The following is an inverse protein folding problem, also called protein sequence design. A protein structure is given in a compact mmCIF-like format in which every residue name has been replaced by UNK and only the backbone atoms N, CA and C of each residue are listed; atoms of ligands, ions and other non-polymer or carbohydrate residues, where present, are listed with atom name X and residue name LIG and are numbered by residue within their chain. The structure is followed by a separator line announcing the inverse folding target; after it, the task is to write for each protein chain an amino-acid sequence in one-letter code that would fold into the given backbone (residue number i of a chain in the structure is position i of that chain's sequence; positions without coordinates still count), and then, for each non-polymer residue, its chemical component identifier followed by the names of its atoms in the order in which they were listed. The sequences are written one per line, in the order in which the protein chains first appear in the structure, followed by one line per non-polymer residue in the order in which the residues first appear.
data_IF_988007667634
#
_entry.id   IF_988007667634
#
_cell.length_a   1.000
_cell.length_b   1.000
_cell.length_c   1.000
_cell.angle_alpha   90.00
_cell.angle_beta   90.00
_cell.angle_gamma   90.00
#
_symmetry.space_group_name_H-M   'P 1'
#
loop_
_entity.id
_entity.type
_entity.pdbx_description
1 polymer ?
#
# COMPACT_ATOMS: atom_id res chain seq x y z
N UNK A 1 14.01 -8.53 4.34
CA UNK A 1 13.54 -9.04 5.65
C UNK A 1 12.16 -8.42 5.18
N UNK A 2 11.99 -7.30 5.20
CA UNK A 2 10.18 -6.53 4.94
C UNK A 2 9.65 -7.63 3.60
N UNK A 3 10.15 -7.60 2.79
CA UNK A 3 9.84 -8.22 1.60
C UNK A 3 8.90 -9.45 2.02
N UNK A 4 9.94 -10.61 2.70
CA UNK A 4 9.63 -11.82 3.01
C UNK A 4 8.54 -11.69 4.06
N UNK A 5 8.51 -10.88 4.95
CA UNK A 5 7.36 -11.22 6.07
C UNK A 5 6.15 -10.72 5.48
N UNK A 6 6.10 -9.58 4.41
CA UNK A 6 4.98 -9.11 3.62
C UNK A 6 4.02 -10.29 3.25
N UNK A 7 5.47 -11.07 1.82
CA UNK A 7 4.84 -11.86 0.94
C UNK A 7 4.12 -12.88 1.83
N UNK A 8 4.99 -13.35 2.89
CA UNK A 8 3.96 -14.50 3.09
C UNK A 8 2.92 -14.63 3.97
N UNK A 9 2.77 -12.84 4.02
CA UNK A 9 1.38 -12.68 5.17
C UNK A 9 0.31 -12.73 4.03
N UNK A 10 0.57 -12.74 2.67
CA UNK A 10 -0.86 -12.70 1.99
C UNK A 10 -1.19 -14.37 2.15
N UNK A 11 -0.73 -15.36 2.58
CA UNK A 11 -1.45 -16.73 2.57
C UNK A 11 -1.49 -16.86 3.89
N UNK A 12 -1.71 -16.00 4.63
CA UNK A 12 -2.31 -16.20 6.48
C UNK A 12 -3.67 -15.94 6.75
N UNK A 13 -4.02 -15.96 8.00
CA UNK A 13 -4.98 -15.41 7.93
C UNK A 13 -5.28 -13.58 8.82
N UNK A 14 -6.24 -12.96 8.96
CA UNK A 14 -6.26 -11.54 8.62
C UNK A 14 -5.61 -11.11 10.34
N UNK A 15 -5.85 -12.24 11.47
CA UNK A 15 -5.36 -11.31 12.66
C UNK A 15 -4.11 -11.76 12.88
N UNK A 16 -3.31 -12.31 11.51
CA UNK A 16 -1.84 -12.53 11.27
C UNK A 16 -1.05 -10.99 10.43
N UNK A 17 -2.19 -11.09 9.29
CA UNK A 17 -2.09 -9.86 9.13
C UNK A 17 -2.50 -8.53 9.45
N UNK A 18 -2.90 -8.20 10.44
CA UNK A 18 -2.93 -6.81 11.39
C UNK A 18 -1.77 -6.71 12.07
N UNK A 19 -1.40 -8.10 13.10
CA UNK A 19 -0.36 -8.33 13.55
C UNK A 19 0.91 -7.97 12.81
N UNK A 20 1.29 -8.23 11.85
CA UNK A 20 2.42 -8.12 11.23
C UNK A 20 1.96 -6.26 11.02
N UNK A 21 1.05 -5.34 10.20
CA UNK A 21 1.32 -4.32 9.94
C UNK A 21 1.81 -3.53 11.34
N UNK A 22 1.30 -3.49 12.56
CA UNK A 22 1.29 -3.61 13.68
C UNK A 22 3.13 -3.56 14.25
N UNK A 23 3.57 -4.56 14.09
CA UNK A 23 4.90 -5.08 14.06
C UNK A 23 5.81 -4.28 13.08
N UNK A 24 5.28 -3.70 11.93
CA UNK A 24 6.54 -3.34 10.71
C UNK A 24 5.75 -1.55 11.79
N UNK A 25 4.98 -0.81 11.77
CA UNK A 25 4.72 0.09 12.63
C UNK A 25 6.06 0.11 14.00
N UNK A 26 5.48 -0.84 15.13
CA UNK A 26 6.68 -0.56 16.14
C UNK A 26 7.85 -0.89 15.91
N UNK A 27 8.81 -1.41 14.80
CA UNK A 27 9.79 -1.58 14.46
C UNK A 27 10.44 -0.25 13.63
N UNK A 28 9.78 -0.05 13.40
CA UNK A 28 9.41 1.56 13.06
C UNK A 28 9.94 2.90 13.63
N UNK A 29 9.48 2.52 14.50
CA UNK A 29 10.06 3.95 15.64
C UNK A 29 10.89 4.38 16.23
N UNK A 30 11.22 5.45 16.45
CA UNK A 30 12.56 5.75 16.42
C UNK A 30 13.14 5.34 17.76
N UNK A 31 12.08 4.96 18.91
CA UNK A 31 12.91 4.34 20.15
C UNK A 31 13.56 3.14 20.10
N UNK A 32 13.01 2.17 18.88
CA UNK A 32 13.03 0.73 18.34
C UNK A 32 14.23 0.81 17.41
N UNK A 33 14.12 2.06 16.64
CA UNK A 33 15.38 1.96 15.50
C UNK A 33 15.90 0.74 15.20
N UNK A 34 15.44 -0.66 14.51
CA UNK A 34 15.54 -2.09 13.98
C UNK A 34 15.15 -1.61 12.78
N UNK A 35 14.53 -1.15 12.19
CA UNK A 35 13.46 -0.53 10.90
C UNK A 35 13.88 0.92 10.36
N UNK A 36 14.78 0.86 9.56
CA UNK A 36 15.34 2.58 9.52
C UNK A 36 13.77 2.65 7.94
N UNK A 37 13.34 3.83 7.85
CA UNK A 37 12.68 4.50 6.33
C UNK A 37 12.38 3.49 5.40
N UNK A 38 14.48 3.86 5.24
CA UNK A 38 14.92 3.13 4.07
C UNK A 38 14.91 1.71 3.60
N UNK A 39 14.80 1.07 4.85
CA UNK A 39 14.66 -0.49 4.91
C UNK A 39 13.62 -0.64 4.40
N UNK A 40 12.25 0.16 5.00
CA UNK A 40 10.93 -0.15 4.62
C UNK A 40 10.78 0.01 3.12
N UNK A 41 10.90 1.16 2.90
CA UNK A 41 10.57 1.63 1.33
C UNK A 41 11.48 0.59 0.46
N UNK A 42 12.57 0.03 0.71
CA UNK A 42 13.45 -0.95 -0.21
C UNK A 42 12.25 -2.31 -0.20
N UNK A 43 11.98 -2.36 1.06
CA UNK A 43 11.43 -3.62 1.10
C UNK A 43 9.84 -3.78 0.89
N UNK A 44 9.02 -2.47 0.58
CA UNK A 44 8.15 -2.59 0.10
C UNK A 44 7.95 -2.23 -2.01
N UNK A 45 8.90 -1.65 -1.81
CA UNK A 45 9.61 -1.88 -3.82
C UNK A 45 9.78 -2.97 -4.04
N UNK A 46 10.42 -4.32 -3.12
CA UNK A 46 10.44 -5.76 -3.53
C UNK A 46 9.27 -6.04 -3.36
N UNK A 47 8.09 -6.12 -2.71
CA UNK A 47 6.96 -6.39 -2.32
C UNK A 47 5.89 -6.13 -4.03
N UNK A 48 6.12 -4.97 -4.24
CA UNK A 48 5.76 -4.41 -5.35
C UNK A 48 5.79 -4.88 -6.60
N UNK A 49 7.31 -5.25 -6.43
CA UNK A 49 7.85 -5.96 -8.22
C UNK A 49 7.58 -7.12 -7.98
N UNK A 50 7.26 -8.19 -7.31
CA UNK A 50 6.48 -9.25 -7.21
C UNK A 50 4.78 -9.22 -7.44
N UNK A 51 4.06 -8.17 -7.02
CA UNK A 51 3.45 -7.90 -6.86
C UNK A 51 1.98 -8.51 -8.09
N UNK A 52 2.48 -8.55 -9.28
CA UNK A 52 1.80 -9.28 -10.33
C UNK A 52 1.78 -10.80 -10.34
N UNK A 53 2.79 -11.28 -9.93
CA UNK A 53 3.15 -13.04 -9.95
C UNK A 53 2.23 -12.95 -8.99
N UNK A 54 2.03 -12.49 -7.55
CA UNK A 54 1.70 -12.60 -6.31
C UNK A 54 0.10 -12.93 -6.16
N UNK A 55 -0.37 -12.11 -6.76
CA UNK A 55 -2.05 -12.02 -6.98
C UNK A 55 -2.39 -13.00 -8.01
N UNK A 56 -1.61 -14.16 -8.49
CA UNK A 56 -2.56 -15.30 -9.41
C UNK A 56 -2.09 -15.92 -8.35
N UNK A 57 -1.11 -16.37 -7.09
CA UNK A 57 -1.81 -17.19 -6.09
C UNK A 57 -2.61 -16.62 -4.75
N UNK A 58 -2.44 -15.65 -4.60
CA UNK A 58 -3.56 -15.25 -3.80
C UNK A 58 -3.95 -13.70 -4.36
N UNK A 59 -5.54 -13.71 -4.98
CA UNK A 59 -5.92 -12.74 -5.69
C UNK A 59 -6.66 -11.42 -4.83
N UNK A 60 -6.13 -11.35 -3.32
CA UNK A 60 -6.56 -10.32 -1.95
C UNK A 60 -5.11 -10.01 -1.81
N UNK A 61 -3.92 -9.99 -2.43
CA UNK A 61 -2.59 -9.54 -2.12
C UNK A 61 -2.37 -7.79 -1.96
N UNK A 62 -3.40 -7.30 -3.31
CA UNK A 62 -3.33 -6.28 -3.64
C UNK A 62 -4.08 -5.16 -2.78
N UNK A 63 -5.34 -6.18 -2.14
CA UNK A 63 -6.32 -5.13 -0.95
C UNK A 63 -5.20 -5.49 0.35
N UNK A 64 -4.96 -6.57 0.73
CA UNK A 64 -3.78 -6.49 1.94
C UNK A 64 -2.52 -5.89 2.05
N UNK A 65 -1.87 -5.12 0.87
CA UNK A 65 -0.66 -4.44 0.53
C UNK A 65 -1.57 -3.09 1.01
N UNK A 66 -3.09 -3.02 0.77
CA UNK A 66 -3.37 -1.73 1.06
C UNK A 66 -3.85 -0.68 2.25
N UNK A 67 -3.88 -2.04 2.95
CA UNK A 67 -4.30 -2.36 4.62
C UNK A 67 -2.97 -2.02 5.05
N UNK A 68 -1.41 -2.90 5.19
CA UNK A 68 -0.34 -2.11 5.35
C UNK A 68 0.34 -0.96 5.38
N UNK A 69 -0.17 -0.19 3.93
CA UNK A 69 -0.10 0.95 3.85
C UNK A 69 -0.64 2.10 4.26
N UNK A 70 -1.63 1.60 4.49
CA UNK A 70 -2.51 2.71 5.77
C UNK A 70 -2.03 2.53 6.84
N UNK A 71 -1.54 1.52 7.19
CA UNK A 71 -1.06 1.49 8.96
C UNK A 71 0.20 2.26 9.02
N UNK A 72 0.92 2.25 7.64
CA UNK A 72 2.50 2.72 8.32
C UNK A 72 2.29 4.18 7.90
N UNK A 73 1.33 4.88 7.38
CA UNK A 73 0.87 6.07 6.98
C UNK A 73 0.65 6.83 7.61
N UNK A 74 -0.52 5.76 8.98
CA UNK A 74 -1.36 6.69 9.90
C UNK A 74 -0.28 6.99 11.00
N UNK A 75 1.15 5.73 11.23
CA UNK A 75 1.71 5.84 12.42
C UNK A 75 2.46 7.07 11.63
N UNK A 76 2.64 7.88 10.73
CA UNK A 76 3.64 8.63 10.22
C UNK A 76 5.56 7.58 10.21
N UNK A 77 5.19 6.67 9.54
CA UNK A 77 6.50 5.62 9.48
C UNK A 77 6.56 6.23 8.16
N UNK A 78 5.93 6.30 7.28
CA UNK A 78 5.99 7.07 5.50
C UNK A 78 4.59 7.54 4.70
N UNK A 79 5.14 8.81 4.61
CA UNK A 79 4.17 9.54 3.93
C UNK A 79 3.01 9.03 2.72
N UNK A 80 2.02 9.52 2.48
CA UNK A 80 1.24 8.86 1.97
C UNK A 80 1.77 9.00 -0.12
N UNK A 81 2.81 10.16 -0.02
CA UNK A 81 3.27 10.76 -1.03
C UNK A 81 4.35 9.62 -1.73
N UNK A 82 5.21 9.22 -0.70
CA UNK A 82 6.06 8.09 -0.72
C UNK A 82 5.37 6.93 -1.50
N UNK A 83 4.49 6.22 -0.68
CA UNK A 83 3.62 5.03 -0.86
C UNK A 83 3.09 5.17 -2.39
N UNK A 84 2.20 6.45 -2.45
CA UNK A 84 2.24 6.81 -4.14
C UNK A 84 2.74 7.07 -5.07
N UNK A 85 4.01 7.39 -4.92
CA UNK A 85 5.21 7.18 -5.97
C UNK A 85 5.91 5.43 -6.26
N UNK A 86 5.89 4.52 -4.95
CA UNK A 86 6.08 3.36 -5.05
C UNK A 86 5.22 2.48 -6.19
N UNK A 87 3.69 3.08 -5.40
CA UNK A 87 2.94 1.70 -6.41
C UNK A 87 2.94 2.61 -7.74
N UNK A 88 3.38 3.74 -8.28
CA UNK A 88 3.47 4.62 -9.75
C UNK A 88 4.48 3.55 -10.37
N UNK A 89 5.53 3.34 -9.87
CA UNK A 89 6.66 3.07 -10.19
C UNK A 89 7.29 1.48 -10.35
N UNK A 90 5.67 0.91 -9.48
CA UNK A 90 5.80 -0.87 -8.88
C UNK A 90 5.42 -1.76 -10.26
N UNK A 91 6.05 -3.06 -9.89
CA UNK A 91 5.94 -3.36 -10.93
C UNK A 91 6.77 -4.03 -11.36
N UNK A 92 6.98 -5.34 -12.03
CA UNK A 92 8.39 -5.88 -12.74
C UNK A 92 9.54 -4.86 -13.82
N UNK A 93 8.20 -4.26 -14.50
CA UNK A 93 8.50 -3.08 -15.31
C UNK A 93 7.98 -2.20 -14.38
N UNK A 94 8.88 -0.65 -14.82
CA UNK A 94 8.23 0.59 -13.93
C UNK A 94 7.21 1.12 -14.33
N UNK A 95 6.11 1.18 -14.04
CA UNK A 95 4.48 1.41 -13.82
C UNK A 95 3.71 0.62 -14.65
N UNK A 96 4.65 -0.41 -14.47
CA UNK A 96 3.61 -2.31 -15.23
C UNK A 96 1.92 -1.96 -13.74
N UNK A 97 2.58 -2.01 -12.74
CA UNK A 97 1.02 -1.74 -12.13
C UNK A 97 -0.02 -1.13 -12.53
N UNK A 98 0.33 0.07 -12.93
CA UNK A 98 -0.74 0.99 -13.87
C UNK A 98 -1.43 0.24 -14.70
N UNK A 99 -0.59 -0.22 -15.43
CA UNK A 99 -1.03 -0.79 -16.77
C UNK A 99 -2.10 -1.88 -16.64
N UNK A 100 -1.78 -3.04 -15.72
CA UNK A 100 -2.92 -3.97 -14.94
C UNK A 100 -4.11 -3.69 -14.15
N UNK A 101 -3.83 -2.37 -13.31
CA UNK A 101 -5.30 -1.83 -12.25
C UNK A 101 -4.58 -2.46 -11.12
N UNK A 102 -3.89 -2.71 -11.09
CA UNK A 102 -2.98 -3.51 -9.58
C UNK A 102 -2.90 -2.00 -8.56
N UNK A 103 -2.58 -1.05 -9.02
CA UNK A 103 -1.99 0.36 -8.59
C UNK A 103 -3.36 1.44 -8.38
N UNK A 104 -4.30 0.94 -8.94
CA UNK A 104 -5.66 1.36 -8.69
C UNK A 104 -6.15 0.41 -7.15
N UNK A 105 -6.10 -0.59 -7.68
CA UNK A 105 -6.50 -1.52 -6.22
C UNK A 105 -5.72 -1.18 -5.17
N UNK A 106 -4.36 -0.93 -4.92
CA UNK A 106 -3.68 -1.51 -3.72
C UNK A 106 -3.86 0.36 -3.30
N UNK A 107 -3.86 1.45 -4.03
CA UNK A 107 -3.88 2.96 -3.48
C UNK A 107 -5.50 2.95 -3.16
N UNK A 108 -6.25 2.48 -3.93
CA UNK A 108 -8.05 2.47 -3.61
C UNK A 108 -8.13 1.75 -2.33
N UNK A 109 -7.75 0.05 -1.84
CA UNK A 109 -7.49 -0.27 -0.46
C UNK A 109 -7.03 0.65 0.69
N UNK A 110 -5.70 1.31 0.36
CA UNK A 110 -5.27 2.36 1.33
C UNK A 110 -5.91 3.30 1.59
N UNK A 111 -6.73 3.96 0.77
CA UNK A 111 -7.60 5.02 1.32
C UNK A 111 -8.42 4.67 1.70
N UNK A 112 -9.53 3.62 1.62
CA UNK A 112 -10.37 2.66 2.16
C UNK A 112 -10.26 2.36 3.03
N UNK A 113 -8.95 2.13 3.68
CA UNK A 113 -8.28 1.51 4.82
C UNK A 113 -8.08 2.47 6.06
N UNK A 114 -7.98 3.77 5.29
CA UNK A 114 -7.64 5.08 6.13
C UNK A 114 -8.88 5.90 6.74
N UNK A 115 -9.49 5.83 5.79
CA UNK A 115 -11.12 6.33 6.06
C UNK A 115 -11.58 5.55 6.88
N UNK A 116 -11.43 4.23 6.84
CA UNK A 116 -12.54 3.18 7.61
C UNK A 116 -11.94 3.66 9.26
N UNK A 117 -10.21 3.22 8.85
CA UNK A 117 -10.04 3.61 10.78
C UNK A 117 -10.03 4.67 11.71
N UNK A 118 -10.16 6.28 10.77
CA UNK A 118 -9.66 7.42 11.24
C UNK A 118 -11.08 8.74 10.90
N UNK A 119 -12.18 8.26 10.33
CA UNK A 119 -12.86 8.60 9.65
C UNK A 119 -12.70 9.78 8.79
N UNK A 120 -13.50 10.48 8.08
CA UNK A 120 -13.81 11.30 6.99
C UNK A 120 -12.43 13.05 7.21
N UNK A 121 -12.04 13.39 8.83
CA UNK A 121 -11.85 14.54 8.46
C UNK A 121 -10.43 14.18 8.81
N UNK A 122 -10.20 13.09 8.90
CA UNK A 122 -8.37 12.73 8.90
C UNK A 122 -7.79 12.68 7.72
N UNK A 123 -9.19 11.55 6.82
CA UNK A 123 -8.88 11.01 5.36
C UNK A 123 -8.62 12.36 4.60
N UNK A 124 -9.53 13.64 4.82
CA UNK A 124 -9.75 14.88 4.22
C UNK A 124 -8.43 15.43 4.06
N UNK A 125 -7.97 15.24 5.43
CA UNK A 125 -6.45 16.54 5.95
C UNK A 125 -5.25 15.71 5.47
N UNK A 126 -5.49 14.27 5.17
CA UNK A 126 -4.43 13.47 4.61
C UNK A 126 -4.07 13.65 3.31
N UNK A 127 -5.85 13.58 2.52
CA UNK A 127 -5.58 13.93 1.14
C UNK A 127 -5.17 15.19 0.26
N UNK A 128 -5.59 16.43 1.46
CA UNK A 128 -5.24 18.05 0.97
C UNK A 128 -3.49 18.22 1.22
N UNK A 129 -3.48 17.44 2.33
CA UNK A 129 -1.91 17.65 2.30
C UNK A 129 -0.95 17.28 1.22
N UNK A 130 -1.60 16.78 0.20
CA UNK A 130 -0.87 16.28 -0.97
C UNK A 130 -1.47 16.21 -1.97
N UNK A 131 -0.80 17.28 -3.47
CA UNK A 131 -0.82 16.83 -4.58
C UNK A 131 -0.60 15.23 -5.12
N UNK A 132 -1.69 14.90 -4.68
CA UNK A 132 -1.47 13.42 -5.73
C UNK A 132 -2.55 13.29 -6.46
N UNK A 133 -2.33 13.09 -7.76
CA UNK A 133 -3.36 13.15 -8.88
C UNK A 133 -4.08 11.50 -8.68
N UNK A 134 -5.29 11.46 -8.02
CA UNK A 134 -5.57 10.03 -8.35
C UNK A 134 -5.82 9.25 -9.36
N UNK A 135 -6.35 10.17 -10.48
CA UNK A 135 -5.95 10.24 -11.69
C UNK A 135 -4.86 9.66 -12.66
N UNK A 136 -3.92 9.65 -11.67
CA UNK A 136 -2.63 8.86 -12.37
C UNK A 136 -2.58 7.90 -12.02
N UNK A 137 -3.26 6.86 -11.39
CA UNK A 137 -3.34 5.56 -10.72
C UNK A 137 -4.31 4.73 -11.59
N UNK A 138 -5.18 5.67 -12.58
CA UNK A 138 -6.12 4.43 -13.43
C UNK A 138 -5.18 3.70 -13.87
N UNK A 139 -6.04 2.97 -14.59
CA UNK A 139 -5.52 1.79 -16.16
C UNK A 139 -5.72 2.59 -17.03
N UNK A 140 -5.01 2.55 -18.06
CA UNK A 140 -5.20 3.28 -19.64
C UNK A 140 -6.75 2.05 -20.35
N UNK A 141 -7.31 1.37 -19.80
CA UNK A 141 -7.97 1.06 -20.32
C UNK A 141 -9.39 0.16 -18.57
N UNK A 142 -10.28 0.51 -19.20
CA UNK A 142 -11.33 0.38 -18.22
C UNK A 142 -11.58 -1.25 -17.48
N UNK A 143 -10.74 -1.54 -16.11
CA UNK A 143 -10.66 -2.85 -15.42
C UNK A 143 -11.80 -2.87 -14.58
N UNK A 144 -11.78 -4.54 -14.12
CA UNK A 144 -13.00 -4.35 -13.08
C UNK A 144 -12.93 -3.82 -11.70
N UNK A 145 -11.47 -3.69 -11.54
CA UNK A 145 -11.41 -3.39 -9.93
C UNK A 145 -11.93 -1.59 -9.88
N UNK A 146 -12.79 -1.27 -9.04
CA UNK A 146 -13.11 -0.08 -8.81
C UNK A 146 -13.02 0.91 -8.00
N UNK A 147 -12.47 0.17 -6.93
CA UNK A 147 -11.77 0.53 -5.38
C UNK A 147 -11.82 2.16 -5.46
N UNK A 148 -10.39 2.25 -6.58
CA UNK A 148 -10.20 3.99 -6.27
C UNK A 148 -11.22 4.75 -7.19
N UNK A 149 -12.39 4.57 -7.73
CA UNK A 149 -13.16 5.22 -8.85
C UNK A 149 -14.37 5.77 -7.21
N UNK A 150 -14.25 5.31 -5.85
CA UNK A 150 -15.02 5.47 -5.21
C UNK A 150 -14.16 7.13 -4.46
N UNK A 151 -13.18 7.41 -4.49
CA UNK A 151 -12.51 8.58 -4.17
C UNK A 151 -12.30 10.13 -5.11
N UNK A 152 -12.40 9.53 -6.37
CA UNK A 152 -12.41 10.19 -7.50
C UNK A 152 -13.59 11.35 -7.78
#
# INVERSE_FOLDING_TARGET
MVSLWVTDSFERKDVDRESLAKLLVSLSKPQDSLLTQGQLIQGFESVLFSLEDTVTDAPRAAEFLGGIFAKVILADAISLKEIGRLIQHGGEEPGRLLVIGLASEVLGSTLDNIKTQKGDTVFNEIRLSFNLQLEDFQPPHPIKSRKLDAFL
#
